data_IF_748456981948
#
_entry.id   IF_748456981948
#
_cell.length_a   1.000
_cell.length_b   1.000
_cell.length_c   1.000
_cell.angle_alpha   90.00
_cell.angle_beta   90.00
_cell.angle_gamma   90.00
#
_symmetry.space_group_name_H-M   'P 1'
#
loop_
_entity.id
_entity.type
_entity.pdbx_description
1 polymer ?
#
# COMPACT_ATOMS: atom_id res chain seq x y z
N UNK A 1 -26.79 -42.72 -31.09
CA UNK A 1 -26.15 -43.13 -30.05
C UNK A 1 -24.20 -43.25 -30.14
N UNK A 2 -23.38 -42.85 -29.39
CA UNK A 2 -21.96 -43.18 -28.95
C UNK A 2 -20.72 -43.02 -30.05
N UNK A 3 -19.83 -42.28 -29.51
CA UNK A 3 -18.61 -42.60 -29.54
C UNK A 3 -17.73 -41.20 -29.46
N UNK A 4 -16.89 -40.63 -29.33
CA UNK A 4 -15.11 -40.48 -28.60
C UNK A 4 -14.28 -39.44 -29.32
N UNK A 5 -13.20 -39.22 -28.89
CA UNK A 5 -13.11 -38.56 -27.49
C UNK A 5 -12.44 -37.06 -28.09
N UNK A 6 -11.76 -36.85 -26.31
CA UNK A 6 -10.40 -35.89 -26.31
C UNK A 6 -10.48 -34.28 -25.63
N UNK A 7 -9.68 -34.37 -24.34
CA UNK A 7 -8.74 -33.07 -23.99
C UNK A 7 -9.71 -32.18 -23.50
N UNK A 8 -9.44 -32.20 -22.14
CA UNK A 8 -9.02 -30.86 -20.73
C UNK A 8 -9.16 -31.37 -19.34
N UNK A 9 -7.99 -31.79 -19.38
CA UNK A 9 -6.87 -31.75 -18.82
C UNK A 9 -7.04 -31.59 -17.52
N UNK A 10 -6.78 -32.49 -16.57
CA UNK A 10 -5.41 -33.15 -15.62
C UNK A 10 -4.72 -31.97 -15.40
N UNK A 11 -4.57 -30.86 -14.22
CA UNK A 11 -3.61 -30.87 -14.00
C UNK A 11 -4.16 -29.89 -12.15
N UNK A 12 -4.31 -30.80 -11.40
CA UNK A 12 -4.02 -30.49 -9.78
C UNK A 12 -4.16 -31.49 -9.16
N UNK A 13 -2.86 -32.17 -8.94
CA UNK A 13 -2.36 -33.18 -8.27
C UNK A 13 -1.51 -33.22 -7.72
N UNK A 14 -0.88 -32.57 -6.65
CA UNK A 14 0.47 -32.91 -6.44
C UNK A 14 1.79 -31.43 -5.65
N UNK A 15 1.50 -30.63 -4.70
CA UNK A 15 2.64 -30.21 -4.17
C UNK A 15 1.68 -29.70 -2.37
N UNK A 16 1.17 -30.71 -1.31
CA UNK A 16 2.57 -30.78 -0.53
C UNK A 16 2.70 -29.22 0.16
N UNK A 17 2.53 -29.33 1.53
CA UNK A 17 3.23 -30.04 2.27
C UNK A 17 2.65 -30.08 4.17
N UNK A 18 2.11 -30.39 4.71
CA UNK A 18 2.37 -30.43 6.14
C UNK A 18 1.27 -29.35 6.84
N UNK A 19 0.78 -29.64 7.60
CA UNK A 19 1.31 -30.27 8.93
C UNK A 19 0.16 -30.41 9.97
N UNK A 20 -0.15 -31.83 10.37
CA UNK A 20 -0.76 -32.65 11.29
C UNK A 20 -0.16 -32.11 13.24
N UNK A 21 -1.19 -32.28 14.00
CA UNK A 21 -1.12 -32.32 14.84
C UNK A 21 -0.52 -31.76 16.03
N UNK A 22 -0.87 -31.81 17.10
CA UNK A 22 -1.01 -31.67 18.42
C UNK A 22 -0.46 -30.50 19.22
N UNK A 23 -1.77 -30.13 20.02
CA UNK A 23 -1.87 -30.12 21.12
C UNK A 23 -0.25 -29.51 21.98
N UNK A 24 0.06 -28.71 22.12
CA UNK A 24 0.04 -28.80 23.70
C UNK A 24 0.07 -26.93 24.34
N UNK A 25 -0.86 -27.00 25.46
CA UNK A 25 -0.78 -27.02 26.41
C UNK A 25 0.29 -26.08 26.95
N UNK A 26 -0.15 -24.67 27.17
CA UNK A 26 0.31 -24.08 28.82
C UNK A 26 -0.28 -22.63 28.66
N UNK A 27 -1.76 -22.75 29.54
CA UNK A 27 -1.46 -22.20 30.70
C UNK A 27 -0.53 -22.39 31.84
N UNK A 28 0.55 -21.56 31.86
CA UNK A 28 1.51 -21.59 32.70
C UNK A 28 2.48 -20.20 32.25
N UNK A 29 2.63 -18.79 32.61
CA UNK A 29 3.31 -17.90 32.37
C UNK A 29 2.77 -17.03 33.05
N UNK A 30 2.57 -16.35 33.96
CA UNK A 30 2.44 -15.21 35.26
C UNK A 30 3.45 -14.22 34.37
N UNK A 31 2.96 -12.71 34.79
CA UNK A 31 4.03 -12.24 34.34
C UNK A 31 4.66 -11.63 33.04
N UNK A 32 4.53 -10.42 32.14
CA UNK A 32 4.89 -9.59 31.45
C UNK A 32 3.98 -8.64 31.22
N UNK A 33 3.58 -7.38 31.15
CA UNK A 33 2.76 -6.16 30.70
C UNK A 33 2.23 -6.82 29.49
N UNK A 34 0.75 -5.96 29.28
CA UNK A 34 0.55 -5.86 28.22
C UNK A 34 0.82 -5.35 27.55
N UNK A 35 1.52 -5.66 26.14
CA UNK A 35 1.94 -4.62 25.12
C UNK A 35 1.40 -3.16 25.00
N UNK A 36 1.08 -2.04 25.93
CA UNK A 36 0.62 -0.86 25.43
C UNK A 36 1.19 -0.76 24.25
N UNK A 37 0.26 -0.69 23.19
CA UNK A 37 0.31 -0.84 21.92
C UNK A 37 0.59 0.98 21.65
N UNK A 38 2.10 1.38 21.71
CA UNK A 38 3.06 2.40 20.99
C UNK A 38 1.88 2.86 19.96
N UNK A 39 0.81 3.73 20.17
CA UNK A 39 0.57 4.44 18.11
C UNK A 39 1.20 5.68 18.64
N UNK A 40 1.92 6.00 17.95
CA UNK A 40 1.72 6.54 16.66
C UNK A 40 2.69 6.71 15.49
N UNK A 41 4.00 5.79 15.74
CA UNK A 41 5.12 6.03 15.23
C UNK A 41 4.87 4.79 13.84
N UNK A 42 4.49 3.71 14.45
CA UNK A 42 3.96 2.58 13.23
C UNK A 42 3.18 3.11 12.16
N UNK A 43 1.99 3.71 12.60
CA UNK A 43 1.07 4.40 11.46
C UNK A 43 1.44 5.44 11.07
N UNK A 44 2.47 6.74 11.23
CA UNK A 44 3.35 7.29 10.36
C UNK A 44 4.02 7.13 9.19
N UNK A 45 4.86 5.80 9.74
CA UNK A 45 5.62 4.98 9.06
C UNK A 45 5.30 4.54 7.71
N UNK A 46 3.78 3.51 8.29
CA UNK A 46 2.47 3.13 7.49
C UNK A 46 2.31 4.27 6.00
N UNK A 47 2.28 5.25 6.68
CA UNK A 47 1.16 6.29 5.98
C UNK A 47 2.72 6.79 5.00
N UNK A 48 3.91 7.42 5.52
CA UNK A 48 4.75 7.70 4.57
C UNK A 48 5.27 6.54 3.78
N UNK A 49 5.31 5.59 3.88
CA UNK A 49 5.41 4.51 2.94
C UNK A 49 4.45 4.52 1.78
N UNK A 50 3.25 4.55 2.07
CA UNK A 50 2.23 4.37 1.10
C UNK A 50 2.40 5.91 0.05
N UNK A 51 2.48 7.37 0.74
CA UNK A 51 2.45 8.45 0.01
C UNK A 51 3.71 7.97 -0.65
N UNK A 52 4.90 7.67 -0.60
CA UNK A 52 5.90 7.23 -1.44
C UNK A 52 5.35 6.55 -2.68
N UNK A 53 4.70 5.22 -2.48
CA UNK A 53 4.43 4.47 -3.61
C UNK A 53 3.43 4.92 -4.35
N UNK A 54 2.67 6.32 -3.80
CA UNK A 54 1.51 6.55 -4.75
C UNK A 54 2.11 7.42 -5.47
N UNK A 55 3.27 8.52 -5.11
CA UNK A 55 3.88 9.24 -5.44
C UNK A 55 4.83 8.55 -7.09
N UNK A 56 5.54 7.54 -6.50
CA UNK A 56 6.16 6.97 -8.00
C UNK A 56 5.23 6.43 -9.02
N UNK A 57 3.81 6.22 -8.83
CA UNK A 57 3.27 6.03 -9.39
C UNK A 57 2.55 7.01 -10.02
N UNK A 58 2.33 7.84 -9.53
CA UNK A 58 1.79 9.54 -9.84
C UNK A 58 2.84 9.97 -11.34
N UNK A 59 4.42 9.97 -11.09
CA UNK A 59 5.15 10.30 -11.99
C UNK A 59 5.55 9.38 -12.88
N UNK A 60 5.13 8.08 -12.47
CA UNK A 60 4.86 6.76 -13.95
C UNK A 60 3.98 7.54 -15.03
N UNK A 61 2.72 7.70 -14.43
CA UNK A 61 1.49 8.10 -14.93
C UNK A 61 1.96 9.44 -15.97
N UNK A 62 2.46 10.08 -15.14
CA UNK A 62 2.59 11.85 -15.93
C UNK A 62 4.18 11.33 -17.07
N UNK A 63 4.91 10.47 -16.70
CA UNK A 63 6.00 10.18 -17.79
C UNK A 63 4.61 9.30 -18.66
N UNK A 64 3.95 8.53 -18.35
CA UNK A 64 2.94 7.63 -19.58
C UNK A 64 2.00 8.91 -20.59
N UNK A 65 2.32 9.94 -19.95
CA UNK A 65 1.09 10.99 -20.67
C UNK A 65 -0.31 10.93 -20.01
N UNK A 66 -0.85 10.17 -19.06
CA UNK A 66 -2.00 10.38 -18.71
C UNK A 66 -2.31 11.22 -16.79
N UNK A 67 -1.85 12.25 -17.47
CA UNK A 67 -2.28 13.60 -16.81
C UNK A 67 -3.10 13.63 -15.79
N UNK A 68 -4.69 12.93 -15.56
CA UNK A 68 -5.37 13.29 -14.86
C UNK A 68 -5.13 12.04 -13.68
N UNK A 69 -4.78 11.04 -14.03
CA UNK A 69 -4.05 9.70 -13.24
C UNK A 69 -2.96 10.30 -12.35
N UNK A 70 -1.94 10.90 -13.29
CA UNK A 70 -0.76 11.30 -12.31
C UNK A 70 -1.49 12.18 -11.21
N UNK A 71 -2.16 13.31 -11.93
CA UNK A 71 -2.82 14.09 -11.02
C UNK A 71 -3.07 14.00 -9.31
N UNK A 72 -4.31 12.63 -9.18
CA UNK A 72 -4.81 11.89 -8.90
C UNK A 72 -3.89 11.41 -7.40
N UNK A 73 -2.97 10.97 -8.35
CA UNK A 73 -1.63 10.01 -7.35
C UNK A 73 -0.93 10.53 -6.86
N UNK A 74 -0.33 12.01 -7.38
CA UNK A 74 0.11 12.79 -6.21
C UNK A 74 -0.17 13.48 -5.69
N UNK A 75 -1.13 13.75 -5.80
CA UNK A 75 -2.32 14.37 -4.82
C UNK A 75 -2.80 13.63 -3.58
N UNK A 76 -2.94 12.17 -3.90
CA UNK A 76 -3.19 11.06 -2.52
C UNK A 76 -1.81 10.91 -1.73
N UNK A 77 -0.90 11.37 -2.56
CA UNK A 77 0.40 11.47 -1.57
C UNK A 77 0.53 12.63 -0.87
N UNK A 78 0.09 13.48 -1.49
CA UNK A 78 0.32 14.60 -0.60
C UNK A 78 -0.79 14.47 0.78
N UNK A 79 -1.87 14.06 0.42
CA UNK A 79 -3.01 13.64 1.29
C UNK A 79 -2.35 12.83 2.58
N UNK A 80 -1.32 11.67 2.28
CA UNK A 80 -1.21 11.02 3.07
C UNK A 80 0.01 11.18 4.09
N UNK A 81 0.97 12.34 3.22
CA UNK A 81 1.90 13.16 3.80
C UNK A 81 2.09 14.53 3.71
N UNK A 82 1.32 15.81 4.17
CA UNK A 82 0.97 16.59 3.28
C UNK A 82 2.27 17.48 3.70
N UNK A 83 3.28 17.15 4.98
CA UNK A 83 4.28 17.89 4.57
C UNK A 83 5.86 17.12 3.89
N UNK A 84 5.27 16.39 2.80
CA UNK A 84 6.44 15.44 2.16
C UNK A 84 7.01 16.77 1.27
N UNK A 85 8.19 17.45 1.32
CA UNK A 85 8.60 18.09 0.39
C UNK A 85 9.00 17.04 -1.46
N UNK A 86 8.93 16.10 -1.23
CA UNK A 86 9.11 15.22 -2.55
C UNK A 86 7.53 15.36 -3.08
N UNK A 87 6.28 15.14 -2.83
CA UNK A 87 5.09 15.41 -2.62
C UNK A 87 4.84 16.82 -3.89
N UNK A 88 5.00 18.01 -2.78
CA UNK A 88 4.83 19.12 -2.70
C UNK A 88 6.12 19.56 -4.12
N UNK A 89 7.22 19.50 -4.15
CA UNK A 89 8.02 19.45 -5.43
C UNK A 89 7.39 18.89 -7.05
N UNK A 90 6.79 17.68 -6.63
CA UNK A 90 6.35 17.42 -7.55
C UNK A 90 5.02 18.02 -8.02
N UNK A 91 4.06 18.16 -7.35
CA UNK A 91 3.09 19.01 -7.36
C UNK A 91 3.37 20.48 -8.10
N UNK A 92 4.48 21.17 -7.81
CA UNK A 92 4.88 22.43 -8.39
C UNK A 92 5.22 21.92 -9.82
N UNK A 93 5.88 20.99 -9.78
CA UNK A 93 6.85 21.10 -11.16
C UNK A 93 5.77 20.49 -12.17
N UNK A 94 4.50 19.55 -12.07
CA UNK A 94 3.61 19.09 -12.87
C UNK A 94 2.58 20.37 -13.34
N UNK A 95 2.12 21.02 -11.99
CA UNK A 95 1.14 22.19 -12.29
C UNK A 95 1.47 23.63 -11.06
N UNK A 96 2.44 24.16 -11.91
CA UNK A 96 3.01 24.81 -11.57
C UNK A 96 1.67 26.42 -11.24
N UNK A 97 0.94 26.65 -11.81
CA UNK A 97 -0.33 27.61 -11.95
C UNK A 97 -1.34 27.20 -10.87
N UNK A 98 -1.32 26.10 -10.03
CA UNK A 98 -2.37 25.45 -9.14
C UNK A 98 -2.00 25.80 -7.64
N UNK A 99 -2.99 26.14 -6.85
CA UNK A 99 -2.75 26.50 -5.90
C UNK A 99 -2.03 24.83 -5.39
N UNK A 100 -1.57 24.74 -4.06
CA UNK A 100 -1.38 23.48 -3.23
C UNK A 100 -2.50 22.98 -2.95
N UNK A 101 -2.42 21.74 -2.89
CA UNK A 101 -3.55 20.71 -2.06
C UNK A 101 -3.76 21.55 -0.28
N UNK A 102 -4.71 21.10 -0.51
CA UNK A 102 -5.57 21.64 0.86
C UNK A 102 -5.20 21.17 1.93
N UNK A 103 -4.84 19.79 1.48
CA UNK A 103 -4.19 18.76 2.85
C UNK A 103 -2.83 19.56 3.02
N UNK A 104 -1.22 19.78 2.07
CA UNK A 104 -0.67 20.79 2.31
C UNK A 104 -0.88 22.09 3.04
N UNK A 105 -1.47 22.84 2.12
CA UNK A 105 -2.28 24.02 3.00
C UNK A 105 -2.23 23.98 4.60
N UNK A 106 -3.04 22.93 4.80
CA UNK A 106 -3.27 22.06 6.13
C UNK A 106 -2.36 22.17 7.44
N UNK A 107 -1.31 21.70 6.77
CA UNK A 107 0.09 21.21 7.64
C UNK A 107 1.08 22.43 7.50
N UNK A 108 0.42 23.64 6.76
CA UNK A 108 1.57 24.70 7.14
C UNK A 108 1.39 25.87 8.10
N UNK A 109 0.19 25.69 8.64
CA UNK A 109 -0.31 26.59 9.79
C UNK A 109 -0.15 26.37 10.63
#
# INVERSE_FOLDING_TARGET
MTAVPRLRGTLVLLLGLATAACSTLSTLGSLGAEPEADPPRSASSAASFLARQYLQRGRAAWAAGNMANARFLIGRAIELDPASEAGLSAWRTYWPADSLPPAALAARR
#
